data_IF_341895090522
#
_entry.id   IF_341895090522
#
_cell.length_a   1.000
_cell.length_b   1.000
_cell.length_c   1.000
_cell.angle_alpha   90.00
_cell.angle_beta   90.00
_cell.angle_gamma   90.00
#
_symmetry.space_group_name_H-M   'P 1'
#
loop_
_entity.id
_entity.type
_entity.pdbx_description
1 polymer ?
#
# COMPACT_ATOMS: atom_id res chain seq x y z
N UNK A 1 7.62 -13.15 -0.26
CA UNK A 1 8.42 -14.03 0.86
C UNK A 1 9.16 -12.94 0.91
N UNK A 2 9.52 -12.73 2.37
CA UNK A 2 10.31 -11.58 2.90
C UNK A 2 11.36 -12.43 3.66
N UNK A 3 12.89 -11.07 2.89
CA UNK A 3 14.40 -11.64 3.40
C UNK A 3 14.25 -11.59 4.78
N UNK A 4 15.05 -12.19 5.42
CA UNK A 4 15.97 -11.21 6.28
C UNK A 4 17.44 -10.80 6.13
N UNK A 5 17.76 -10.22 5.03
CA UNK A 5 18.64 -9.91 4.72
C UNK A 5 18.70 -8.24 4.88
N UNK A 6 20.06 -8.02 5.63
CA UNK A 6 20.44 -6.51 6.12
C UNK A 6 21.12 -5.77 5.21
N UNK A 7 21.47 -5.99 4.23
CA UNK A 7 22.05 -5.23 3.41
C UNK A 7 21.55 -5.76 2.14
N UNK A 8 21.64 -4.61 0.99
CA UNK A 8 21.15 -5.32 -0.25
C UNK A 8 21.83 -5.92 -0.73
N UNK A 9 23.15 -5.65 -0.69
CA UNK A 9 24.23 -6.72 -1.69
C UNK A 9 23.77 -8.41 -0.98
N UNK A 10 23.71 -8.48 0.77
CA UNK A 10 23.39 -9.64 1.03
C UNK A 10 21.90 -10.56 0.64
N UNK A 11 21.00 -9.19 0.31
CA UNK A 11 19.71 -9.34 -0.39
C UNK A 11 19.75 -10.29 -1.68
N UNK A 12 20.58 -9.39 -2.22
CA UNK A 12 20.93 -9.71 -3.94
C UNK A 12 21.76 -11.35 -3.78
N UNK A 13 22.51 -11.58 -2.76
CA UNK A 13 23.33 -12.96 -2.96
C UNK A 13 22.09 -13.97 -2.01
N UNK A 14 21.24 -13.85 -1.32
CA UNK A 14 20.51 -14.93 -1.25
C UNK A 14 19.28 -15.24 -2.16
N UNK A 15 19.31 -14.78 -3.59
CA UNK A 15 18.63 -15.00 -4.27
C UNK A 15 19.01 -15.90 -5.26
N UNK A 16 18.06 -16.79 -5.24
CA UNK A 16 18.30 -17.72 -6.28
C UNK A 16 19.04 -17.74 -7.70
N UNK A 17 19.83 -17.74 -8.86
CA UNK A 17 20.33 -17.11 -9.50
C UNK A 17 19.69 -16.45 -10.49
N UNK A 18 19.22 -17.48 -10.94
CA UNK A 18 17.88 -17.02 -12.08
C UNK A 18 17.27 -15.51 -11.79
N UNK A 19 17.10 -14.84 -10.65
CA UNK A 19 16.55 -13.74 -10.00
C UNK A 19 17.29 -12.74 -9.95
N UNK A 20 18.86 -13.33 -9.62
CA UNK A 20 19.71 -12.21 -9.05
C UNK A 20 20.31 -11.32 -9.88
N UNK A 21 19.92 -11.88 -10.99
CA UNK A 21 20.48 -10.96 -12.24
C UNK A 21 19.70 -9.52 -12.76
N UNK A 22 17.97 -10.22 -12.97
CA UNK A 22 17.27 -9.25 -12.94
C UNK A 22 16.99 -8.23 -11.87
N UNK A 23 17.22 -8.73 -10.40
CA UNK A 23 16.81 -7.55 -9.40
C UNK A 23 18.60 -6.67 -9.69
N UNK A 24 20.22 -6.93 -10.29
CA UNK A 24 21.16 -6.34 -9.83
C UNK A 24 20.84 -5.46 -11.51
N UNK A 25 20.06 -5.63 -12.45
CA UNK A 25 19.77 -4.70 -13.36
C UNK A 25 19.30 -3.49 -12.94
N UNK A 26 17.76 -4.38 -12.57
CA UNK A 26 16.62 -3.58 -11.59
C UNK A 26 17.09 -1.93 -10.33
N UNK A 27 18.53 -2.30 -10.11
CA UNK A 27 19.12 -1.59 -8.54
C UNK A 27 19.83 -0.66 -9.42
N UNK A 28 20.81 -0.92 -10.43
CA UNK A 28 21.25 -0.79 -11.38
C UNK A 28 20.79 0.70 -11.66
N UNK A 29 19.78 0.11 -12.86
CA UNK A 29 18.59 1.15 -13.20
C UNK A 29 18.31 1.99 -12.14
N UNK A 30 17.74 1.64 -11.46
CA UNK A 30 16.92 2.60 -10.51
C UNK A 30 17.62 3.79 -9.82
N UNK A 31 18.99 3.15 -9.31
CA UNK A 31 20.36 3.98 -8.69
C UNK A 31 20.56 4.87 -9.48
N UNK A 32 21.14 4.66 -11.35
CA UNK A 32 21.55 5.36 -12.12
C UNK A 32 20.56 7.04 -12.16
N UNK A 33 18.60 6.71 -12.00
CA UNK A 33 18.22 7.33 -12.26
C UNK A 33 17.33 8.42 -10.83
N UNK A 34 17.92 7.75 -10.01
CA UNK A 34 17.41 8.22 -9.04
C UNK A 34 17.64 9.67 -8.43
N UNK A 35 16.52 10.60 -8.17
CA UNK A 35 17.04 12.21 -7.58
C UNK A 35 17.91 11.90 -6.67
N UNK A 36 18.62 13.16 -6.19
CA UNK A 36 19.41 13.30 -4.99
C UNK A 36 18.60 13.23 -3.66
N UNK A 37 19.29 12.48 -2.70
CA UNK A 37 18.83 13.10 -1.22
C UNK A 37 18.07 11.86 -0.97
N UNK A 38 17.28 10.67 -1.95
CA UNK A 38 17.18 9.39 -1.41
C UNK A 38 18.11 8.28 -0.74
N UNK A 39 17.48 7.90 0.10
CA UNK A 39 18.67 6.98 0.69
C UNK A 39 18.25 5.48 0.32
N UNK A 40 19.05 4.59 -0.54
CA UNK A 40 19.18 3.32 -0.91
C UNK A 40 19.34 2.42 1.13
N UNK A 41 18.32 1.50 1.12
CA UNK A 41 17.78 0.94 3.01
C UNK A 41 17.37 -0.76 2.38
N UNK A 42 17.69 -1.43 3.25
CA UNK A 42 16.68 -2.73 3.32
C UNK A 42 15.71 -2.62 4.34
N UNK A 43 14.27 -2.46 4.00
CA UNK A 43 13.22 -2.52 4.75
C UNK A 43 11.91 -3.35 4.19
N UNK A 44 11.40 -4.11 5.24
CA UNK A 44 10.44 -5.09 5.27
C UNK A 44 10.76 -6.23 4.50
N UNK A 45 11.95 -6.74 4.19
CA UNK A 45 12.83 -7.75 3.56
C UNK A 45 12.93 -7.51 1.80
N UNK A 46 13.28 -6.28 1.13
CA UNK A 46 13.19 -6.05 0.41
C UNK A 46 13.99 -4.73 -0.02
N UNK A 47 15.00 -4.37 -1.00
CA UNK A 47 15.54 -3.02 -1.44
C UNK A 47 14.58 -1.61 -1.38
N UNK A 48 14.77 -0.72 -0.21
CA UNK A 48 13.69 0.46 -0.82
C UNK A 48 15.13 1.66 -1.36
N UNK A 49 14.34 2.90 -1.50
CA UNK A 49 14.68 3.77 -1.98
C UNK A 49 13.64 5.16 -1.50
N UNK A 50 14.12 5.79 0.21
CA UNK A 50 13.19 6.44 0.70
C UNK A 50 14.15 7.80 1.55
N UNK A 51 13.07 8.32 1.76
CA UNK A 51 13.10 9.68 2.29
C UNK A 51 13.90 9.64 3.49
N UNK A 52 14.82 10.09 3.75
CA UNK A 52 15.39 9.95 5.38
C UNK A 52 14.80 10.87 6.18
N UNK A 53 14.19 10.51 7.56
CA UNK A 53 14.06 11.07 8.77
C UNK A 53 14.68 12.08 8.96
N UNK A 54 15.44 12.50 8.72
CA UNK A 54 16.45 14.18 8.93
C UNK A 54 15.71 15.02 7.97
N UNK A 55 15.03 14.73 6.86
CA UNK A 55 14.35 15.73 5.95
C UNK A 55 12.83 15.54 6.03
N UNK A 56 12.38 14.59 6.39
CA UNK A 56 10.81 14.46 6.82
C UNK A 56 10.87 13.57 7.98
N UNK A 57 10.72 13.93 9.55
CA UNK A 57 10.84 13.36 10.78
C UNK A 57 8.97 13.45 11.00
N UNK A 58 8.36 13.99 10.50
CA UNK A 58 6.92 13.27 10.98
C UNK A 58 5.74 13.10 9.60
N UNK A 59 6.47 12.36 9.72
CA UNK A 59 6.00 10.41 9.09
C UNK A 59 4.49 10.03 9.83
N UNK A 60 3.52 9.62 9.14
CA UNK A 60 2.32 8.94 9.35
C UNK A 60 2.52 7.83 10.69
N UNK A 61 3.33 7.09 10.47
CA UNK A 61 3.54 5.90 11.26
C UNK A 61 5.27 6.17 12.00
N UNK A 62 6.06 7.46 11.86
CA UNK A 62 7.41 7.62 12.32
C UNK A 62 8.48 6.29 11.56
N UNK A 63 7.77 5.82 10.36
CA UNK A 63 9.06 5.29 9.64
C UNK A 63 9.43 6.06 8.22
N UNK A 64 10.76 6.02 7.67
CA UNK A 64 10.91 7.00 6.30
C UNK A 64 9.94 6.78 5.09
N UNK A 65 9.38 7.91 4.18
CA UNK A 65 8.69 7.99 2.81
C UNK A 65 9.33 6.96 2.24
N UNK A 66 9.15 6.01 1.50
CA UNK A 66 9.32 4.67 0.94
C UNK A 66 9.09 5.61 -0.35
N UNK A 67 9.69 6.06 -1.46
CA UNK A 67 9.98 6.47 -2.96
C UNK A 67 9.64 5.00 -3.96
N UNK A 68 10.63 4.67 -3.77
CA UNK A 68 10.45 3.43 -4.85
C UNK A 68 11.07 2.04 -4.17
N UNK A 69 10.43 0.61 -4.41
CA UNK A 69 11.93 -0.55 -3.93
C UNK A 69 11.34 -1.30 -5.18
N UNK A 70 12.60 -2.42 -4.83
CA UNK A 70 12.57 -3.48 -5.68
C UNK A 70 12.45 -4.72 -5.21
N UNK A 71 11.44 -5.67 -5.05
CA UNK A 71 11.56 -7.11 -4.66
C UNK A 71 11.34 -8.18 -5.29
N UNK A 72 11.85 -9.46 -5.41
CA UNK A 72 11.56 -10.82 -5.95
C UNK A 72 10.83 -11.70 -4.62
N UNK A 73 9.48 -11.56 -5.73
CA UNK A 73 8.35 -12.10 -5.05
C UNK A 73 8.35 -13.80 -6.31
N UNK A 74 7.09 -14.39 -5.65
CA UNK A 74 7.24 -15.85 -5.67
C UNK A 74 7.16 -15.81 -7.54
N UNK A 75 6.37 -14.98 -8.04
CA UNK A 75 5.89 -15.29 -9.27
C UNK A 75 6.49 -14.10 -10.44
N UNK A 76 6.84 -13.03 -10.19
CA UNK A 76 7.65 -11.57 -10.70
C UNK A 76 8.54 -10.93 -9.79
N UNK A 77 8.99 -9.87 -10.51
CA UNK A 77 9.77 -8.79 -10.01
C UNK A 77 8.87 -7.70 -9.48
N UNK A 78 8.75 -7.02 -8.60
CA UNK A 78 7.80 -6.11 -8.26
C UNK A 78 8.93 -5.18 -8.14
N UNK A 79 8.68 -3.95 -8.71
CA UNK A 79 9.21 -2.45 -8.76
C UNK A 79 7.83 -1.64 -8.30
N UNK A 80 7.74 -1.25 -7.06
CA UNK A 80 7.11 -0.47 -6.34
C UNK A 80 7.24 1.25 -6.36
N UNK A 81 6.37 1.88 -6.91
CA UNK A 81 6.78 3.39 -7.56
C UNK A 81 5.49 4.00 -6.47
N UNK A 82 6.21 4.69 -5.33
CA UNK A 82 5.10 5.73 -4.16
C UNK A 82 4.67 6.67 -5.05
N UNK A 83 5.85 7.10 -5.76
CA UNK A 83 5.62 8.76 -6.74
C UNK A 83 4.56 8.51 -7.78
N UNK A 84 4.48 7.05 -8.78
CA UNK A 84 3.21 7.33 -9.16
C UNK A 84 2.00 7.60 -8.47
N UNK A 85 1.62 6.84 -7.49
CA UNK A 85 0.40 6.89 -6.65
C UNK A 85 -0.08 8.13 -5.82
N UNK A 86 1.02 9.12 -5.73
CA UNK A 86 1.07 10.62 -4.90
C UNK A 86 0.79 11.73 -6.04
N UNK A 87 1.38 11.27 -7.18
CA UNK A 87 2.07 12.63 -8.35
C UNK A 87 1.03 11.82 -9.45
N UNK A 88 -0.65 12.08 -10.46
CA UNK A 88 -1.05 11.29 -10.69
C UNK A 88 -0.56 11.44 -12.75
N UNK A 89 -0.07 12.35 -12.65
CA UNK A 89 1.03 12.92 -13.66
C UNK A 89 1.83 11.82 -14.24
N UNK A 90 1.86 11.39 -13.31
CA UNK A 90 3.40 10.37 -13.44
C UNK A 90 3.11 8.81 -13.97
N UNK A 91 1.58 8.43 -13.14
CA UNK A 91 1.06 7.49 -13.76
C UNK A 91 0.41 7.58 -15.01
N UNK A 92 0.22 8.62 -15.38
CA UNK A 92 -0.50 9.23 -16.37
C UNK A 92 0.87 8.90 -17.84
N UNK A 93 1.60 9.64 -17.87
CA UNK A 93 2.57 9.32 -18.09
C UNK A 93 3.20 8.14 -18.90
N UNK A 94 3.49 7.63 -17.90
CA UNK A 94 3.96 5.99 -17.60
C UNK A 94 2.82 5.10 -18.55
N UNK A 95 1.25 5.25 -17.86
CA UNK A 95 0.61 3.90 -18.29
C UNK A 95 0.65 4.39 -19.71
N UNK A 96 0.60 5.95 -20.35
CA UNK A 96 0.16 6.18 -21.80
C UNK A 96 1.83 6.06 -22.67
N UNK A 97 2.66 6.01 -22.56
CA UNK A 97 4.00 5.54 -23.17
C UNK A 97 4.24 4.01 -23.19
N UNK A 98 3.63 3.34 -21.96
CA UNK A 98 3.94 1.75 -22.08
C UNK A 98 2.16 1.56 -22.84
N UNK A 99 1.88 2.10 -23.40
CA UNK A 99 0.06 1.17 -23.65
C UNK A 99 0.90 1.73 -25.51
N UNK A 100 1.92 2.83 -25.88
CA UNK A 100 2.26 2.84 -26.88
C UNK A 100 2.77 1.98 -27.53
N UNK A 101 4.10 1.37 -26.52
CA UNK A 101 4.53 0.15 -27.03
C UNK A 101 3.81 -1.03 -27.24
N UNK A 102 2.80 -1.62 -27.17
CA UNK A 102 2.37 -2.80 -27.60
C UNK A 102 2.08 -3.56 -26.45
N UNK A 103 3.28 -3.54 -25.16
CA UNK A 103 3.37 -4.58 -24.40
C UNK A 103 2.49 -4.21 -23.32
N UNK A 104 1.63 -5.16 -22.63
CA UNK A 104 0.66 -5.40 -21.60
C UNK A 104 1.60 -4.84 -20.19
N UNK A 105 1.24 -4.12 -19.38
CA UNK A 105 1.75 -3.29 -18.18
C UNK A 105 0.58 -3.99 -17.39
N UNK A 106 1.18 -4.90 -16.58
CA UNK A 106 0.50 -5.41 -14.90
C UNK A 106 0.87 -4.33 -13.94
N UNK A 107 0.33 -3.84 -13.88
CA UNK A 107 0.74 -2.88 -12.32
C UNK A 107 -0.80 -2.83 -11.13
N UNK A 108 -0.39 -2.75 -10.33
CA UNK A 108 -1.70 -2.66 -8.71
C UNK A 108 -1.52 -1.27 -8.84
N UNK A 109 -1.43 -0.85 -7.90
CA UNK A 109 -1.64 0.91 -6.93
C UNK A 109 -0.59 1.74 -7.43
N UNK A 110 0.00 0.27 -6.79
CA UNK A 110 1.77 1.76 -7.40
C UNK A 110 3.02 0.26 -7.37
N UNK A 111 2.62 -0.66 -7.94
CA UNK A 111 3.46 -2.01 -8.19
C UNK A 111 3.46 -2.38 -9.09
N UNK A 112 4.61 -2.25 -10.14
CA UNK A 112 4.60 -3.02 -11.94
C UNK A 112 4.95 -4.23 -11.30
N UNK A 113 4.57 -5.45 -11.83
CA UNK A 113 4.56 -6.85 -11.90
C UNK A 113 5.44 -7.02 -12.79
N UNK A 114 6.40 -7.64 -12.84
CA UNK A 114 7.51 -7.59 -14.11
C UNK A 114 8.00 -9.55 -14.47
N UNK A 115 7.58 -9.90 -15.54
CA UNK A 115 7.59 -11.18 -15.28
C UNK A 115 9.10 -11.58 -15.79
N UNK A 116 9.89 -10.82 -16.47
CA UNK A 116 11.16 -11.26 -17.39
C UNK A 116 11.85 -9.95 -17.17
N UNK A 117 13.08 -9.56 -17.35
CA UNK A 117 13.82 -8.59 -17.72
C UNK A 117 13.40 -7.80 -19.31
N UNK A 118 13.18 -8.59 -19.97
CA UNK A 118 13.10 -8.82 -21.39
C UNK A 118 11.32 -7.98 -21.48
N UNK A 119 10.36 -7.90 -20.76
CA UNK A 119 9.38 -6.96 -20.34
C UNK A 119 9.29 -6.13 -19.33
N UNK A 120 10.48 -5.62 -18.81
CA UNK A 120 10.61 -4.80 -17.92
C UNK A 120 10.60 -3.41 -18.79
N UNK A 121 10.44 -3.00 -20.11
CA UNK A 121 10.46 -1.51 -20.18
C UNK A 121 11.54 -0.83 -20.08
N UNK A 122 13.01 -0.88 -19.53
CA UNK A 122 13.24 -0.45 -18.45
C UNK A 122 13.53 1.06 -18.49
N UNK A 123 13.68 1.34 -19.77
CA UNK A 123 13.22 3.48 -19.83
C UNK A 123 12.46 3.70 -19.61
N UNK A 124 11.38 3.87 -19.43
CA UNK A 124 10.09 3.65 -18.91
C UNK A 124 9.95 4.29 -17.42
N UNK A 125 10.55 2.71 -16.66
CA UNK A 125 10.84 2.61 -15.52
C UNK A 125 11.58 3.84 -15.47
N UNK A 126 12.90 3.91 -15.65
CA UNK A 126 14.03 5.21 -15.39
C UNK A 126 13.34 6.36 -15.41
N UNK A 127 12.36 6.54 -16.48
CA UNK A 127 12.15 7.80 -16.62
C UNK A 127 10.98 8.40 -15.70
N UNK A 128 9.87 7.00 -14.97
CA UNK A 128 9.33 7.52 -13.68
C UNK A 128 10.07 7.70 -12.56
N UNK A 129 11.11 7.30 -12.34
CA UNK A 129 11.98 7.12 -11.13
C UNK A 129 12.68 8.32 -11.20
N UNK A 130 13.15 9.48 -12.67
CA UNK A 130 13.52 9.93 -12.41
C UNK A 130 12.98 11.57 -12.58
N UNK A 131 11.35 11.21 -13.10
CA UNK A 131 10.47 12.38 -13.16
C UNK A 131 10.01 13.18 -11.28
N UNK A 132 10.34 12.57 -10.15
CA UNK A 132 10.05 13.05 -9.35
C UNK A 132 11.08 13.60 -8.55
N UNK A 133 11.68 14.70 -7.84
CA UNK A 133 12.49 15.51 -6.92
C UNK A 133 12.37 14.84 -5.75
N UNK A 134 12.86 14.62 -4.36
CA UNK A 134 12.59 14.42 -3.34
C UNK A 134 11.70 15.44 -2.44
N UNK A 135 11.97 16.13 -2.89
CA UNK A 135 11.38 17.83 -2.04
C UNK A 135 10.08 17.67 -2.48
N UNK A 136 9.62 17.58 -4.13
CA UNK A 136 8.20 17.09 -4.68
C UNK A 136 7.28 15.94 -4.03
N UNK A 137 7.79 14.95 -4.02
CA UNK A 137 7.14 13.74 -3.53
C UNK A 137 6.88 14.25 -1.67
N UNK A 138 7.61 14.98 -1.08
CA UNK A 138 7.63 14.95 0.23
C UNK A 138 6.04 16.23 0.28
N UNK A 139 6.12 17.20 -0.66
CA UNK A 139 5.15 18.16 -0.19
C UNK A 139 3.99 17.02 -0.82
N UNK A 140 3.64 16.71 -1.60
CA UNK A 140 2.65 15.69 -2.50
C UNK A 140 2.33 14.98 -1.10
N UNK A 141 3.05 13.60 -0.60
CA UNK A 141 2.76 13.23 0.58
C UNK A 141 2.24 13.45 1.73
N UNK A 142 2.68 14.86 1.60
CA UNK A 142 2.11 15.57 3.88
C UNK A 142 0.99 16.00 2.84
N UNK A 143 0.34 16.54 1.47
CA UNK A 143 -0.68 16.94 1.15
C UNK A 143 -1.79 16.16 1.25
N UNK A 144 -1.74 15.02 0.61
CA UNK A 144 -2.46 13.57 0.61
C UNK A 144 -2.83 13.27 2.21
N UNK A 145 -1.92 13.34 3.16
CA UNK A 145 -2.05 13.04 4.92
C UNK A 145 -3.01 13.98 4.99
N UNK A 146 -2.77 15.16 5.31
CA UNK A 146 -3.47 16.17 5.36
C UNK A 146 -4.71 16.33 4.84
N UNK A 147 -5.25 16.31 3.89
CA UNK A 147 -6.53 15.68 3.09
C UNK A 147 -6.93 14.57 3.64
N UNK A 148 -6.42 13.25 3.98
CA UNK A 148 -7.14 12.25 4.61
C UNK A 148 -7.13 12.31 6.13
N UNK A 149 -6.35 13.06 6.63
CA UNK A 149 -7.24 13.52 7.92
C UNK A 149 -8.03 14.29 8.40
N UNK A 150 -8.27 15.59 6.94
CA UNK A 150 -9.49 16.39 6.98
C UNK A 150 -10.76 15.60 6.77
N UNK A 151 -10.66 15.13 5.73
CA UNK A 151 -11.65 13.66 5.68
C UNK A 151 -12.63 12.53 6.33
N UNK A 152 -11.50 12.43 7.05
CA UNK A 152 -11.62 10.92 8.44
C UNK A 152 -12.25 12.04 9.42
N UNK A 153 -11.87 13.22 9.84
CA UNK A 153 -12.74 14.12 10.76
C UNK A 153 -14.08 14.14 10.42
N UNK A 154 -14.23 14.45 9.19
CA UNK A 154 -15.35 15.20 8.42
C UNK A 154 -16.19 13.72 8.51
N UNK A 155 -15.80 12.92 7.91
CA UNK A 155 -16.53 11.54 8.25
C UNK A 155 -17.23 11.16 9.81
N UNK A 156 -16.23 11.44 10.50
CA UNK A 156 -16.75 11.23 12.36
C UNK A 156 -17.73 12.06 12.85
N UNK A 157 -17.15 13.72 12.34
CA UNK A 157 -18.21 14.72 12.55
C UNK A 157 -20.20 14.02 12.11
N UNK A 158 -19.79 14.01 10.68
CA UNK A 158 -21.05 13.38 10.01
C UNK A 158 -21.80 12.23 10.91
N UNK A 159 -20.80 11.25 11.46
CA UNK A 159 -21.33 10.08 11.81
C UNK A 159 -21.97 10.51 13.41
N UNK A 160 -21.61 11.17 14.03
CA UNK A 160 -21.59 11.93 15.18
C UNK A 160 -23.06 12.80 15.09
N UNK A 161 -23.41 13.55 14.24
CA UNK A 161 -24.32 13.97 14.30
C UNK A 161 -25.80 13.27 13.68
N UNK A 162 -25.26 12.11 12.85
CA UNK A 162 -26.55 11.28 12.38
C UNK A 162 -26.79 10.37 13.81
N UNK A 163 -25.99 9.80 14.91
CA UNK A 163 -26.70 9.19 15.88
C UNK A 163 -27.25 10.46 16.80
N UNK A 164 -26.62 11.78 17.12
CA UNK A 164 -27.78 11.93 17.99
C UNK A 164 -29.36 12.67 17.58
N UNK A 165 -29.23 12.59 16.15
CA UNK A 165 -30.81 12.71 15.65
C UNK A 165 -31.45 11.39 15.51
N UNK A 166 -31.17 10.15 16.28
CA UNK A 166 -32.32 8.96 16.60
C UNK A 166 -32.30 8.68 17.78
N UNK A 167 -31.95 9.57 19.13
CA UNK A 167 -32.71 9.30 20.17
C UNK A 167 -33.99 10.92 20.65
N UNK A 168 -34.80 11.10 20.06
CA UNK A 168 -35.92 12.56 19.83
C UNK A 168 -36.66 11.65 19.12
N UNK A 169 -37.26 10.61 19.45
CA UNK A 169 -38.66 10.08 18.85
C UNK A 169 -39.44 9.42 20.37
N UNK A 170 -40.11 10.54 20.97
CA UNK A 170 -40.90 10.42 21.91
C UNK A 170 -41.97 8.76 21.87
N UNK A 171 -41.84 8.06 22.43
CA UNK A 171 -43.30 6.98 22.58
C UNK A 171 -44.38 7.37 23.50
N UNK A 172 -45.64 7.23 22.27
CA UNK A 172 -46.92 7.50 23.14
C UNK A 172 -46.59 6.03 24.09
N UNK A 173 -48.02 6.41 25.34
CA UNK A 173 -48.25 5.33 26.17
C UNK A 173 -49.38 4.70 25.73
N UNK A 174 -49.44 3.18 26.28
CA UNK A 174 -50.63 2.90 27.05
C UNK A 174 -49.91 1.37 27.71
N UNK A 175 -50.96 1.30 28.59
CA UNK A 175 -50.90 0.23 29.82
C UNK A 175 -52.27 -0.32 28.82
N UNK A 176 -52.18 -1.74 29.49
CA UNK A 176 -51.94 -2.30 30.36
C UNK A 176 -52.15 -3.72 30.47
N UNK A 177 -52.37 -4.72 31.90
CA UNK A 177 -51.76 -6.00 31.82
C UNK A 177 -52.62 -7.18 31.37
N UNK A 178 -52.39 -8.61 31.17
CA UNK A 178 -52.60 -9.25 31.49
C UNK A 178 -52.13 -11.16 31.53
N UNK A 179 -51.26 -11.51 32.26
CA UNK A 179 -50.94 -13.20 32.83
C UNK A 179 -51.17 -14.09 31.95
N UNK A 180 -49.99 -14.80 31.50
CA UNK A 180 -50.99 -16.31 31.70
C UNK A 180 -49.22 -17.14 31.85
N UNK A 181 -49.70 -18.19 33.67
CA UNK A 181 -49.26 -18.82 34.63
C UNK A 181 -49.20 -20.33 33.60
N UNK A 182 -47.78 -20.70 33.71
CA UNK A 182 -47.99 -22.52 34.21
C UNK A 182 -48.33 -23.05 32.81
N UNK A 183 -47.48 -24.19 32.68
CA UNK A 183 -47.42 -25.51 33.46
C UNK A 183 -46.33 -26.21 32.24
N UNK A 184 -45.38 -26.51 33.29
CA UNK A 184 -44.81 -27.94 33.38
C UNK A 184 -44.47 -29.11 33.17
N UNK A 185 -43.07 -29.48 32.50
CA UNK A 185 -42.63 -31.27 32.96
C UNK A 185 -42.99 -31.70 31.51
N UNK A 186 -42.04 -32.43 31.31
CA UNK A 186 -40.78 -33.42 31.52
C UNK A 186 -40.03 -33.90 30.49
N UNK A 187 -39.06 -34.43 30.39
CA UNK A 187 -37.73 -34.97 30.10
C UNK A 187 -38.10 -36.09 29.06
N UNK A 188 -37.54 -36.75 28.67
CA UNK A 188 -36.34 -37.66 28.43
C UNK A 188 -35.25 -38.02 27.09
N UNK A 189 -34.21 -37.34 26.85
CA UNK A 189 -33.22 -38.30 26.80
C UNK A 189 -33.32 -39.50 25.13
N UNK A 190 -32.72 -39.60 24.66
CA UNK A 190 -30.90 -39.64 24.08
C UNK A 190 -30.92 -40.22 23.09
N UNK A 191 -29.65 -40.36 22.48
CA UNK A 191 -28.71 -41.38 21.38
C UNK A 191 -29.86 -41.46 20.11
N UNK A 192 -28.32 -41.20 18.78
CA UNK A 192 -27.42 -42.19 18.55
C UNK A 192 -27.00 -41.36 17.38
N UNK A 193 -25.17 -41.28 16.92
CA UNK A 193 -24.72 -41.29 15.72
C UNK A 193 -25.64 -42.23 14.61
N UNK A 194 -25.20 -41.44 13.39
CA UNK A 194 -24.10 -42.05 12.30
C UNK A 194 -23.76 -40.67 10.97
#
# INVERSE_FOLDING_TARGET
MQSQAKTPQEYIDSLPEDRRDTIKKLRTLIRKNLPKGYKEQMRWGFICYEVPLSVCPDTYNGEPLMYAAIASQKRHYGVYMCGIYVLPGVFKRLTTEWKKRGTRLDIGKSCIRIASWEKCEPDLIAEAIASVPMKQFVAATNAATSTRKKNAAKKKAVKKKSTTKKTTRKSPTKKTAAKKKSRKKTAVKKILAR
#
